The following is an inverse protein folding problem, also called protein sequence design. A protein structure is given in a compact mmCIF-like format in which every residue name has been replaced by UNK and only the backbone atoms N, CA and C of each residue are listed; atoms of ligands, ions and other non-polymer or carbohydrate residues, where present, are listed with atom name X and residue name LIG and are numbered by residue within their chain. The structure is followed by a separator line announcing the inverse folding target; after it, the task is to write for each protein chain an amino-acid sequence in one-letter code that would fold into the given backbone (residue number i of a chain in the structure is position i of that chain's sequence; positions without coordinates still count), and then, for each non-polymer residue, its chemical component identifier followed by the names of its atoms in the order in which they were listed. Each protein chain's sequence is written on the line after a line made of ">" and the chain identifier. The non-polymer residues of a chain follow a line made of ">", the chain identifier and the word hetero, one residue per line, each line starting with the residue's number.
data_IF_037149229966
#
_entry.id   IF_037149229966
#
_cell.length_a   1.000
_cell.length_b   1.000
_cell.length_c   1.000
_cell.angle_alpha   90.00
_cell.angle_beta   90.00
_cell.angle_gamma   90.00
#
_symmetry.space_group_name_H-M   'P 1'
#
loop_
_entity.id
_entity.type
_entity.pdbx_description
1 polymer ?
#
# COMPACT_ATOMS: atom_id res chain seq x y z
N UNK A 1 16.33 -2.52 1.91
CA UNK A 1 15.12 -1.98 1.88
C UNK A 1 14.30 -3.39 2.90
N UNK A 2 13.64 -2.69 3.72
CA UNK A 2 12.91 -3.05 4.84
C UNK A 2 11.37 -3.10 4.88
N UNK A 3 10.43 -4.37 5.29
CA UNK A 3 9.26 -4.54 5.39
C UNK A 3 8.48 -4.97 6.01
N UNK A 4 7.88 -4.69 7.50
CA UNK A 4 7.76 -5.40 8.21
C UNK A 4 5.95 -5.27 8.12
N UNK A 5 5.59 -6.49 8.37
CA UNK A 5 3.88 -6.68 8.23
C UNK A 5 3.40 -7.27 9.28
N UNK A 6 2.57 -6.38 10.55
CA UNK A 6 1.99 -6.79 11.16
C UNK A 6 0.28 -7.23 11.12
N UNK A 7 0.34 -8.58 11.58
CA UNK A 7 -1.34 -8.55 11.06
C UNK A 7 -2.08 -8.95 12.73
N UNK A 8 -2.55 -7.59 13.00
CA UNK A 8 -3.55 -7.32 14.37
C UNK A 8 -5.04 -7.34 14.26
N UNK A 9 -5.32 -7.33 12.94
CA UNK A 9 -7.03 -7.42 12.68
C UNK A 9 -7.81 -8.28 13.35
N UNK A 10 -7.14 -9.54 13.35
CA UNK A 10 -7.81 -10.77 13.43
C UNK A 10 -8.44 -11.16 12.22
N UNK A 11 -8.61 -10.87 11.02
CA UNK A 11 -8.42 -11.55 9.80
C UNK A 11 -7.38 -12.18 9.19
N UNK A 12 -7.97 -13.03 8.41
CA UNK A 12 -6.53 -13.49 7.75
C UNK A 12 -6.17 -12.95 6.48
N UNK A 13 -4.98 -12.47 6.43
CA UNK A 13 -4.62 -11.90 4.88
C UNK A 13 -3.04 -12.63 4.43
N UNK A 14 -2.80 -12.74 3.62
CA UNK A 14 -1.42 -13.13 3.20
C UNK A 14 -0.66 -12.31 3.57
N UNK A 15 0.32 -12.08 4.57
CA UNK A 15 1.16 -11.25 4.94
C UNK A 15 2.29 -11.68 3.40
N UNK A 16 2.59 -12.23 3.39
CA UNK A 16 3.92 -12.75 3.19
C UNK A 16 3.74 -12.05 1.16
N UNK A 17 2.63 -12.52 0.92
CA UNK A 17 2.35 -11.88 -0.59
C UNK A 17 2.05 -10.36 -0.85
N UNK A 18 1.53 -9.98 0.89
CA UNK A 18 1.61 -8.19 0.70
C UNK A 18 3.12 -7.51 1.22
N UNK A 19 3.98 -8.53 1.71
CA UNK A 19 5.26 -8.20 1.67
C UNK A 19 6.11 -8.31 0.54
N UNK A 20 5.68 -8.89 -0.53
CA UNK A 20 6.26 -9.09 -1.86
C UNK A 20 5.81 -7.94 -2.63
N UNK A 21 4.32 -7.73 -2.67
CA UNK A 21 3.88 -6.30 -2.92
C UNK A 21 4.63 -4.93 -2.89
N UNK A 22 4.78 -4.81 -1.23
CA UNK A 22 5.50 -3.91 -0.94
C UNK A 22 6.64 -3.45 -1.37
N UNK A 23 7.37 -4.27 -1.73
CA UNK A 23 8.81 -4.53 -2.09
C UNK A 23 9.01 -4.13 -3.32
N UNK A 24 8.07 -5.28 -3.87
CA UNK A 24 7.63 -4.87 -5.64
C UNK A 24 7.47 -3.56 -6.03
N UNK A 25 6.44 -2.60 -5.10
CA UNK A 25 6.45 -1.28 -5.26
C UNK A 25 7.67 -0.54 -5.13
N UNK A 26 8.06 -0.36 -4.04
CA UNK A 26 9.27 0.45 -3.08
C UNK A 26 10.68 -0.23 -4.55
N UNK A 27 10.71 -1.18 -4.94
CA UNK A 27 11.69 -1.13 -6.16
C UNK A 27 11.36 -0.48 -7.38
N UNK A 28 9.74 -0.81 -7.53
CA UNK A 28 9.67 0.42 -8.89
C UNK A 28 9.79 1.65 -9.06
N UNK A 29 9.35 2.36 -7.85
CA UNK A 29 9.48 3.30 -7.08
C UNK A 29 11.23 4.12 -6.85
N UNK A 30 12.22 3.00 -6.76
CA UNK A 30 13.14 3.06 -6.74
C UNK A 30 13.49 4.23 -5.34
N UNK A 31 12.83 3.20 -4.31
CA UNK A 31 13.17 4.20 -2.98
C UNK A 31 14.77 3.75 -2.40
N UNK A 32 15.09 3.96 -1.84
CA UNK A 32 16.13 4.14 -1.31
C UNK A 32 16.77 2.57 -0.58
N UNK A 33 17.85 1.97 -0.81
CA UNK A 33 17.79 0.29 -0.55
C UNK A 33 17.51 0.17 1.01
N UNK A 34 17.80 1.70 1.68
CA UNK A 34 17.66 1.72 3.31
C UNK A 34 16.74 1.76 3.92
N UNK A 35 15.36 1.88 3.11
CA UNK A 35 13.87 2.27 3.00
C UNK A 35 13.34 1.64 4.36
N UNK A 36 12.79 1.83 5.09
CA UNK A 36 11.87 0.85 6.01
C UNK A 36 10.70 1.42 5.81
N UNK A 37 9.55 0.46 5.74
CA UNK A 37 8.27 0.55 5.64
C UNK A 37 7.60 -0.65 6.76
N UNK A 38 6.63 0.17 7.22
CA UNK A 38 5.59 -0.86 8.49
C UNK A 38 4.60 -0.67 7.88
N UNK A 39 4.15 -2.07 7.87
CA UNK A 39 2.44 -2.07 7.59
C UNK A 39 1.79 -2.74 8.54
N UNK A 40 1.06 -2.45 9.38
CA UNK A 40 -0.05 -3.04 10.10
C UNK A 40 -1.56 -2.81 9.66
N UNK A 41 -1.98 -4.41 9.91
CA UNK A 41 -3.48 -4.51 9.64
C UNK A 41 -4.23 -4.47 11.13
N UNK A 42 -5.48 -4.04 11.20
CA UNK A 42 -5.69 -4.00 13.05
C UNK A 42 -7.50 -3.61 12.24
N UNK A 43 -8.11 -3.59 13.57
CA UNK A 43 -9.28 -3.70 13.23
C UNK A 43 -10.03 -2.26 13.43
N UNK A 44 -11.13 -2.41 13.57
CA UNK A 44 -12.15 -0.73 13.01
C UNK A 44 -11.91 -0.37 14.16
N UNK A 45 -12.25 -0.66 15.42
CA UNK A 45 -12.00 0.47 16.47
C UNK A 45 -10.83 0.95 16.43
N UNK A 46 -9.39 -0.15 15.95
CA UNK A 46 -8.12 0.76 15.93
C UNK A 46 -8.16 1.61 15.58
N UNK A 47 -8.82 1.41 13.77
CA UNK A 47 -8.41 2.27 12.94
C UNK A 47 -9.27 3.71 13.26
N UNK A 48 -10.54 3.97 13.71
CA UNK A 48 -11.07 4.77 13.71
C UNK A 48 -11.15 5.46 14.85
N UNK A 49 -10.11 4.62 15.96
CA UNK A 49 -9.16 5.90 17.10
C UNK A 49 -7.88 6.62 16.37
N UNK A 50 -7.36 5.62 15.63
CA UNK A 50 -5.78 6.36 14.83
C UNK A 50 -6.65 7.68 14.07
N UNK A 51 -7.71 7.80 13.05
CA UNK A 51 -8.77 8.19 12.15
C UNK A 51 -8.79 9.68 13.21
N UNK A 52 -9.48 9.37 14.17
CA UNK A 52 -9.86 10.51 14.56
C UNK A 52 -8.39 11.66 15.53
N UNK A 53 -7.86 10.53 15.88
CA UNK A 53 -7.08 11.77 16.25
C UNK A 53 -5.81 12.15 15.73
N UNK A 54 -5.12 11.58 14.29
CA UNK A 54 -4.70 11.87 13.36
C UNK A 54 -5.19 12.48 12.54
N UNK A 55 -6.11 12.74 12.31
CA UNK A 55 -7.11 13.08 10.87
C UNK A 55 -8.37 13.97 11.35
N UNK A 56 -8.95 13.60 12.82
CA UNK A 56 -9.64 14.51 13.12
C UNK A 56 -11.19 14.38 12.34
N UNK A 57 -11.41 13.23 11.96
CA UNK A 57 -12.40 12.50 11.54
C UNK A 57 -12.84 11.11 12.22
N UNK A 58 -14.20 11.09 12.20
CA UNK A 58 -15.22 10.21 12.57
C UNK A 58 -14.86 9.32 11.81
N UNK A 59 -15.03 7.49 12.93
CA UNK A 59 -15.52 6.34 11.78
C UNK A 59 -14.01 5.72 11.49
N UNK A 60 -14.02 4.52 11.23
CA UNK A 60 -13.19 4.05 10.55
C UNK A 60 -12.96 4.39 9.44
N UNK A 61 -11.37 3.82 8.66
CA UNK A 61 -11.32 4.07 7.46
C UNK A 61 -10.71 2.87 7.01
N UNK A 62 -10.09 2.65 5.43
CA UNK A 62 -9.70 1.97 4.93
C UNK A 62 -8.02 1.86 5.00
N UNK A 63 -7.32 2.92 5.06
CA UNK A 63 -6.05 3.05 5.14
C UNK A 63 -6.14 4.16 5.56
N UNK A 64 -4.41 4.24 6.69
CA UNK A 64 -3.71 5.70 7.00
C UNK A 64 -2.31 5.54 6.58
N UNK A 65 -2.01 6.61 5.90
CA UNK A 65 -0.46 6.75 5.83
C UNK A 65 0.43 7.40 6.42
N UNK A 66 1.20 7.17 7.33
CA UNK A 66 1.68 8.15 8.52
C UNK A 66 3.16 8.39 7.82
N UNK A 67 3.58 9.26 7.49
CA UNK A 67 5.14 9.34 6.76
C UNK A 67 6.00 9.91 7.71
N UNK A 68 7.01 9.37 7.94
CA UNK A 68 7.91 9.07 9.04
C UNK A 68 8.85 10.85 9.49
N UNK A 69 9.04 11.12 8.23
CA UNK A 69 9.95 12.50 7.95
C UNK A 69 9.26 13.26 7.12
N UNK A 70 8.10 13.34 6.58
CA UNK A 70 7.19 14.16 5.75
C UNK A 70 7.78 14.31 4.34
N UNK A 71 8.30 12.99 3.96
CA UNK A 71 8.89 12.90 2.97
C UNK A 71 8.21 13.79 1.45
N UNK A 72 9.16 13.95 0.48
CA UNK A 72 8.91 14.65 -0.71
C UNK A 72 9.21 13.80 -1.71
N UNK A 73 8.35 13.60 -2.98
CA UNK A 73 9.11 13.17 -3.75
C UNK A 73 10.68 14.29 -4.13
N UNK A 74 11.42 13.64 -4.60
CA UNK A 74 12.81 14.22 -5.00
C UNK A 74 13.65 14.21 -3.69
N UNK A 75 13.03 14.48 -2.58
CA UNK A 75 14.02 14.27 -1.20
C UNK A 75 14.49 13.29 -1.13
N UNK A 76 13.79 12.01 -1.59
CA UNK A 76 14.71 10.83 -0.52
C UNK A 76 15.78 10.44 -1.35
N UNK A 77 16.37 11.00 -1.77
CA UNK A 77 17.78 10.80 -2.60
C UNK A 77 18.74 11.47 -1.77
N UNK A 78 18.25 12.37 -0.84
CA UNK A 78 19.26 13.38 -0.07
C UNK A 78 20.31 12.73 0.94
N UNK A 79 19.03 12.11 1.31
CA UNK A 79 19.76 11.49 3.20
C UNK A 79 19.73 9.90 2.72
N UNK A 80 21.15 9.66 1.91
CA UNK A 80 21.17 7.87 1.62
C UNK A 80 21.00 7.19 3.33
N UNK A 81 20.39 5.98 3.20
CA UNK A 81 20.90 5.69 4.55
C UNK A 81 19.78 5.75 5.82
N UNK A 82 19.19 7.02 5.41
CA UNK A 82 18.01 7.61 6.67
C UNK A 82 16.82 7.74 6.11
N UNK A 83 16.64 7.01 4.90
CA UNK A 83 15.21 6.94 4.25
C UNK A 83 14.15 5.90 4.99
N UNK A 84 13.64 6.74 6.32
CA UNK A 84 12.36 5.83 6.36
C UNK A 84 10.98 6.06 5.97
N UNK A 85 10.73 5.07 5.66
CA UNK A 85 9.51 5.86 4.35
C UNK A 85 7.88 5.78 5.43
N UNK A 86 8.19 5.25 6.17
CA UNK A 86 6.88 5.50 7.55
C UNK A 86 5.91 3.96 7.73
N UNK A 87 4.68 4.43 8.44
CA UNK A 87 3.48 3.26 8.56
C UNK A 87 2.47 3.40 7.58
N UNK A 88 1.73 2.09 7.21
CA UNK A 88 0.03 1.89 6.65
C UNK A 88 -0.34 1.68 7.86
N UNK A 89 -1.35 1.86 7.84
CA UNK A 89 -2.25 0.98 9.10
C UNK A 89 -3.69 0.87 7.72
N UNK A 90 -3.88 -0.63 7.95
CA UNK A 90 -4.90 -1.37 6.74
C UNK A 90 -5.65 -1.25 7.54
N UNK A 91 -7.33 -1.61 7.09
CA UNK A 91 -8.24 -2.30 8.16
C UNK A 91 -8.82 -3.33 7.19
N UNK A 92 -8.50 -4.33 7.41
CA UNK A 92 -9.39 -5.34 6.14
C UNK A 92 -10.84 -5.72 6.53
N UNK A 93 -11.19 -5.50 7.57
CA UNK A 93 -13.00 -5.30 7.70
C UNK A 93 -13.35 -4.33 6.79
N UNK A 94 -13.04 -3.28 6.81
CA UNK A 94 -13.61 -2.31 5.79
C UNK A 94 -13.31 -2.60 4.21
N UNK A 95 -12.24 -2.80 4.16
CA UNK A 95 -12.02 -3.13 2.83
C UNK A 95 -13.10 -4.21 2.62
N UNK A 96 -13.29 -5.36 3.33
CA UNK A 96 -14.32 -6.39 3.19
C UNK A 96 -15.76 -5.75 2.33
N UNK A 97 -15.81 -4.44 3.14
CA UNK A 97 -17.46 -4.39 3.67
C UNK A 97 -17.24 -3.22 2.05
N UNK A 98 -16.39 -2.61 1.53
CA UNK A 98 -16.56 -2.00 0.30
C UNK A 98 -16.47 -2.86 -0.99
N UNK A 99 -15.53 -4.13 -0.47
CA UNK A 99 -15.58 -4.51 -2.05
C UNK A 99 -17.16 -5.83 -2.08
N UNK A 100 -17.92 -5.95 -0.59
CA UNK A 100 -19.05 -6.63 -0.92
C UNK A 100 -20.37 -5.23 -1.49
N UNK A 101 -20.09 -3.82 -1.13
CA UNK A 101 -21.12 -2.56 -1.38
C UNK A 101 -20.70 -2.92 -2.83
N UNK A 102 -19.26 -3.11 -3.30
CA UNK A 102 -19.27 -3.19 -5.12
C UNK A 102 -19.81 -4.40 -5.38
N UNK A 103 -20.08 -5.34 -4.93
CA UNK A 103 -20.68 -6.56 -5.30
C UNK A 103 -22.16 -6.75 -5.48
N UNK A 104 -22.50 -5.87 -4.61
CA UNK A 104 -24.36 -5.94 -4.12
C UNK A 104 -24.38 -4.65 -5.34
N UNK A 105 -23.76 -4.38 -6.18
CA UNK A 105 -23.79 -3.17 -7.17
C UNK A 105 -23.15 -3.52 -8.60
N UNK A 106 -22.95 -4.94 -8.46
CA UNK A 106 -22.53 -6.21 -9.92
C UNK A 106 -21.12 -5.91 -10.30
N UNK A 107 -20.39 -5.25 -9.48
CA UNK A 107 -19.02 -5.53 -9.71
C UNK A 107 -18.43 -6.93 -8.99
N UNK A 108 -18.30 -7.71 -9.74
CA UNK A 108 -17.90 -8.81 -8.95
C UNK A 108 -16.95 -9.31 -9.31
N UNK A 109 -15.97 -8.89 -10.07
CA UNK A 109 -14.25 -9.10 -10.83
C UNK A 109 -13.38 -8.78 -9.61
N UNK A 110 -13.58 -7.60 -8.23
CA UNK A 110 -12.60 -7.43 -7.39
C UNK A 110 -12.49 -8.21 -6.16
N UNK A 111 -11.62 -8.74 -5.94
CA UNK A 111 -11.60 -9.13 -4.30
C UNK A 111 -11.35 -8.74 -3.57
N UNK A 112 -11.36 -9.07 -2.35
CA UNK A 112 -10.54 -8.47 -0.53
C UNK A 112 -9.62 -8.23 -1.04
N UNK A 113 -8.60 -9.31 -1.46
CA UNK A 113 -6.98 -9.48 -1.54
C UNK A 113 -6.77 -8.21 -2.66
N UNK A 114 -7.51 -7.87 -3.63
CA UNK A 114 -7.64 -7.21 -4.89
C UNK A 114 -7.43 -5.77 -3.98
N UNK A 115 -8.48 -5.73 -3.10
CA UNK A 115 -8.80 -4.11 -2.64
C UNK A 115 -7.68 -4.08 -1.41
N UNK A 116 -7.22 -5.31 -0.78
CA UNK A 116 -6.05 -4.60 0.13
C UNK A 116 -4.65 -4.23 -0.74
N UNK A 117 -4.56 -5.10 -1.60
CA UNK A 117 -3.33 -4.86 -2.75
C UNK A 117 -3.36 -3.25 -3.12
N UNK A 118 -4.74 -2.83 -3.69
CA UNK A 118 -4.63 -1.78 -3.83
C UNK A 118 -4.75 -0.36 -2.85
N UNK A 119 -4.90 -0.84 -1.58
CA UNK A 119 -4.77 0.06 -0.53
C UNK A 119 -3.32 0.31 -0.07
N UNK A 120 -2.94 -0.81 -0.19
CA UNK A 120 -0.99 -0.78 -0.17
C UNK A 120 -0.32 -0.05 -0.97
N UNK A 121 -0.56 -0.30 -2.06
CA UNK A 121 0.07 0.59 -3.07
C UNK A 121 -0.28 2.10 -3.10
N UNK A 122 -1.86 2.54 -2.76
CA UNK A 122 -1.96 3.84 -2.77
C UNK A 122 -1.06 4.20 -1.37
N UNK A 123 -1.33 3.38 0.09
CA UNK A 123 -0.82 4.15 0.76
C UNK A 123 0.88 4.09 0.86
N UNK A 124 1.76 3.67 0.12
CA UNK A 124 2.87 3.46 -0.50
C UNK A 124 3.61 5.07 -1.01
N UNK A 125 2.15 5.08 -2.32
CA UNK A 125 2.27 6.10 -2.59
C UNK A 125 2.50 7.49 -2.12
N UNK A 126 1.32 7.23 -1.02
CA UNK A 126 1.33 8.72 -0.25
C UNK A 126 2.39 8.70 0.69
N UNK A 127 3.10 7.96 0.98
CA UNK A 127 3.90 8.00 1.81
C UNK A 127 5.50 8.58 0.98
N UNK A 128 5.18 8.28 -0.23
CA UNK A 128 6.35 8.55 -1.29
C UNK A 128 6.06 10.13 -1.60
N UNK A 129 5.16 10.60 -1.09
CA UNK A 129 4.58 12.32 -1.09
C UNK A 129 3.73 12.39 -2.23
N UNK A 130 2.94 11.23 -2.78
CA UNK A 130 1.89 11.68 -3.90
C UNK A 130 1.30 12.01 -3.50
N UNK A 131 0.38 12.55 -4.05
CA UNK A 131 -1.07 13.33 -3.20
C UNK A 131 -2.11 13.43 -4.30
N UNK A 132 -3.56 13.70 -4.14
CA UNK A 132 -4.23 14.04 -5.49
C UNK A 132 -5.59 14.90 -5.15
N UNK A 133 -4.81 15.61 -4.12
CA UNK A 133 -5.97 17.18 -4.05
C UNK A 133 -5.99 17.70 -5.35
N UNK A 134 -5.10 18.13 -6.24
CA UNK A 134 -5.44 18.71 -7.95
C UNK A 134 -6.16 18.46 -8.39
N UNK A 135 -6.18 18.15 -9.56
CA UNK A 135 -7.04 17.22 -10.86
C UNK A 135 -5.77 16.28 -11.48
N UNK A 136 -4.29 17.64 -11.63
CA UNK A 136 -3.46 16.98 -12.09
C UNK A 136 -2.80 15.87 -11.29
N UNK A 137 -2.70 16.21 -10.42
CA UNK A 137 -1.66 15.23 -9.28
C UNK A 137 -3.18 13.92 -8.81
N UNK A 138 -4.28 14.39 -9.21
CA UNK A 138 -5.05 13.22 -8.95
C UNK A 138 -4.69 11.90 -10.04
N UNK A 139 -4.68 12.31 -11.51
CA UNK A 139 -4.41 11.47 -12.49
C UNK A 139 -2.94 11.18 -12.86
N UNK A 140 -2.18 11.33 -12.41
CA UNK A 140 -1.09 11.35 -12.40
C UNK A 140 -0.77 9.99 -10.97
N UNK A 141 -1.56 10.26 -9.84
CA UNK A 141 -1.09 8.96 -8.61
C UNK A 141 -1.60 7.70 -9.59
N UNK A 142 -3.16 8.16 -9.95
CA UNK A 142 -4.17 6.76 -9.96
C UNK A 142 -3.85 6.09 -11.84
N UNK A 143 -3.34 7.13 -12.28
CA UNK A 143 -2.21 6.36 -12.98
C UNK A 143 -1.40 5.48 -12.78
N UNK A 144 -0.20 5.97 -11.92
CA UNK A 144 0.60 5.08 -12.13
C UNK A 144 0.36 3.99 -10.73
N UNK A 145 -1.07 4.04 -10.23
CA UNK A 145 -1.12 3.01 -9.05
C UNK A 145 -1.61 1.75 -9.86
N UNK A 146 -2.58 2.81 -11.18
CA UNK A 146 -3.03 1.08 -11.83
C UNK A 146 -2.18 0.58 -12.52
N UNK A 147 -0.92 1.38 -13.03
CA UNK A 147 0.40 0.62 -13.25
C UNK A 147 1.09 0.21 -12.84
N UNK A 148 1.15 -0.10 -11.74
CA UNK A 148 2.00 -0.84 -10.61
C UNK A 148 1.15 -2.19 -10.31
N UNK A 149 -0.05 -1.92 -9.90
CA UNK A 149 -0.98 -3.25 -9.58
C UNK A 149 -1.28 -4.19 -11.05
N UNK A 150 -1.26 -3.72 -11.87
CA UNK A 150 -1.10 -4.14 -12.97
C UNK A 150 -0.03 -5.20 -13.76
N UNK A 151 1.46 -3.93 -13.60
CA UNK A 151 1.99 -5.02 -13.19
C UNK A 151 2.88 -6.23 -12.14
N UNK A 152 2.02 -6.05 -11.10
CA UNK A 152 2.36 -6.84 -10.25
C UNK A 152 1.19 -8.15 -10.73
N UNK A 153 0.15 -7.71 -10.75
CA UNK A 153 -0.73 -8.96 -11.39
C UNK A 153 -0.74 -9.51 -12.31
N UNK A 154 0.41 -8.99 -13.12
CA UNK A 154 1.12 -9.96 -14.58
C UNK A 154 2.21 -10.60 -14.04
N UNK A 155 2.48 -10.48 -13.22
CA UNK A 155 3.52 -11.11 -12.34
C UNK A 155 2.91 -12.22 -11.88
N UNK A 156 2.28 -11.97 -10.94
CA UNK A 156 1.40 -12.74 -10.13
C UNK A 156 0.82 -13.76 -11.11
N UNK A 157 0.56 -13.50 -12.19
CA UNK A 157 -0.09 -14.50 -13.23
C UNK A 157 0.34 -15.53 -14.28
N UNK A 158 1.44 -15.07 -14.25
CA UNK A 158 2.50 -15.86 -15.25
C UNK A 158 3.06 -17.21 -14.21
N UNK A 159 2.92 -16.77 -12.64
CA UNK A 159 3.02 -17.65 -12.17
C UNK A 159 4.49 -18.40 -11.58
N UNK A 160 5.11 -18.28 -12.36
CA UNK A 160 6.45 -18.61 -12.18
C UNK A 160 6.95 -17.71 -11.44
N UNK A 161 7.01 -17.21 -11.48
CA UNK A 161 8.29 -16.37 -11.92
C UNK A 161 7.96 -16.02 -10.92
N UNK A 162 7.62 -15.43 -9.69
CA UNK A 162 8.01 -13.95 -9.05
C UNK A 162 9.30 -14.46 -8.29
N UNK A 163 9.69 -15.52 -7.84
CA UNK A 163 10.61 -15.62 -7.29
C UNK A 163 12.16 -15.96 -8.18
N UNK A 164 11.67 -16.21 -9.57
CA UNK A 164 13.09 -15.99 -10.56
C UNK A 164 13.23 -14.74 -11.01
N UNK A 165 12.31 -14.07 -11.36
CA UNK A 165 11.94 -12.88 -11.63
C UNK A 165 12.67 -11.80 -10.32
N UNK A 166 12.54 -12.35 -9.27
CA UNK A 166 12.90 -11.51 -7.86
C UNK A 166 14.55 -11.46 -7.90
N UNK A 167 14.80 -12.70 -8.23
CA UNK A 167 16.20 -13.22 -8.24
C UNK A 167 16.98 -11.64 -9.41
N UNK A 168 16.29 -11.43 -9.68
CA UNK A 168 16.90 -11.22 -10.55
C UNK A 168 16.83 -10.30 -11.44
N UNK A 169 16.54 -10.69 -11.98
CA UNK A 169 16.83 -10.29 -12.86
C UNK A 169 15.94 -9.53 -13.58
N UNK A 170 15.42 -9.28 -13.32
CA UNK A 170 14.55 -8.83 -13.36
C UNK A 170 14.21 -8.30 -13.97
N UNK A 171 14.23 -7.70 -14.59
CA UNK A 171 14.37 -6.92 -15.41
C UNK A 171 12.97 -6.31 -14.82
#
# INVERSE_FOLDING_TARGET
>A
MSVEILNESGAEVDVSALSRLSRFVMDRMRVHPQAELCVKLVDEDTIAALNLKWMGKEGPTDVLAFPMDELRPGLMTEEPGEAILGDLMLCPAVATRQVDEARAQGQTDHTVEDEIDLLTVHGILHLLGYDHAEDEEHREMFALQARLLTEWQGTRGSGALPDDVLTGEVP
#
